data_IF_275361488639
#
_entry.id   IF_275361488639
#
_cell.length_a   1.000
_cell.length_b   1.000
_cell.length_c   1.000
_cell.angle_alpha   90.00
_cell.angle_beta   90.00
_cell.angle_gamma   90.00
#
_symmetry.space_group_name_H-M   'P 1'
#
loop_
_entity.id
_entity.type
_entity.pdbx_description
1 polymer ?
2 non-polymer ?
3 non-polymer ?
4 non-polymer ?
5 water ?
#
# COMPACT_ATOMS: atom_id res chain seq x y z
N UNK A 3 24.47 0.77 8.02
CA UNK A 3 25.09 -0.53 8.38
C UNK A 3 24.97 -1.54 7.24
N UNK A 4 26.10 -1.95 6.67
CA UNK A 4 26.10 -2.91 5.58
C UNK A 4 25.42 -4.21 6.00
N UNK A 5 25.46 -4.51 7.29
CA UNK A 5 24.86 -5.72 7.83
C UNK A 5 23.35 -5.76 7.60
N UNK A 6 22.65 -4.74 8.07
CA UNK A 6 21.21 -4.66 7.92
C UNK A 6 20.81 -4.71 6.45
N UNK A 7 21.67 -4.18 5.58
CA UNK A 7 21.39 -4.17 4.15
C UNK A 7 21.33 -5.59 3.61
N UNK A 8 22.38 -6.37 3.86
CA UNK A 8 22.48 -7.76 3.42
C UNK A 8 21.31 -8.57 3.97
N UNK A 9 21.02 -8.38 5.25
CA UNK A 9 19.94 -9.10 5.90
C UNK A 9 18.59 -8.81 5.25
N UNK A 10 18.26 -7.53 5.10
CA UNK A 10 17.01 -7.16 4.48
C UNK A 10 16.93 -7.70 3.06
N UNK A 11 18.04 -7.64 2.32
CA UNK A 11 18.01 -8.14 0.96
C UNK A 11 17.81 -9.67 0.93
N UNK A 12 18.43 -10.38 1.88
CA UNK A 12 18.30 -11.83 1.94
C UNK A 12 16.86 -12.25 2.21
N UNK A 13 16.20 -11.54 3.12
CA UNK A 13 14.81 -11.84 3.45
C UNK A 13 13.98 -11.56 2.20
N UNK A 14 14.33 -10.51 1.48
CA UNK A 14 13.60 -10.15 0.28
C UNK A 14 13.72 -11.27 -0.74
N UNK A 15 14.89 -11.88 -0.83
CA UNK A 15 15.10 -12.99 -1.75
C UNK A 15 14.29 -14.21 -1.31
N UNK A 16 14.14 -14.37 0.00
CA UNK A 16 13.35 -15.47 0.56
C UNK A 16 11.90 -15.35 0.09
N UNK A 17 11.30 -14.18 0.33
CA UNK A 17 9.92 -13.95 -0.06
C UNK A 17 9.73 -14.20 -1.55
N UNK A 18 10.67 -13.69 -2.35
CA UNK A 18 10.61 -13.85 -3.79
C UNK A 18 10.73 -15.32 -4.14
N UNK A 19 11.60 -16.02 -3.41
CA UNK A 19 11.80 -17.45 -3.63
C UNK A 19 10.52 -18.24 -3.46
N UNK A 20 9.68 -17.83 -2.51
CA UNK A 20 8.44 -18.51 -2.25
C UNK A 20 7.47 -18.44 -3.43
N UNK A 21 7.56 -17.37 -4.22
CA UNK A 21 6.70 -17.19 -5.37
C UNK A 21 7.41 -17.55 -6.68
N UNK A 22 8.68 -17.93 -6.57
CA UNK A 22 9.42 -18.30 -7.76
C UNK A 22 9.89 -17.09 -8.55
N UNK A 23 10.07 -15.97 -7.86
CA UNK A 23 10.52 -14.74 -8.51
C UNK A 23 11.97 -14.47 -8.13
N UNK A 24 12.72 -13.89 -9.06
CA UNK A 24 14.14 -13.59 -8.84
C UNK A 24 14.33 -12.08 -8.64
N UNK A 25 15.18 -11.72 -7.67
CA UNK A 25 15.46 -10.32 -7.38
C UNK A 25 16.54 -9.76 -8.29
N UNK A 26 16.31 -8.56 -8.80
CA UNK A 26 17.30 -7.91 -9.65
C UNK A 26 18.17 -7.11 -8.70
N UNK A 27 19.26 -7.72 -8.25
CA UNK A 27 20.17 -7.06 -7.31
C UNK A 27 20.62 -5.67 -7.77
N UNK A 28 20.94 -5.53 -9.05
CA UNK A 28 21.39 -4.24 -9.57
C UNK A 28 20.39 -3.10 -9.40
N UNK A 29 19.12 -3.46 -9.21
CA UNK A 29 18.06 -2.47 -9.03
C UNK A 29 17.66 -2.30 -7.56
N UNK A 30 17.86 -3.33 -6.76
CA UNK A 30 17.48 -3.30 -5.35
C UNK A 30 18.57 -2.83 -4.38
N UNK A 31 19.75 -3.45 -4.43
CA UNK A 31 20.84 -3.11 -3.50
C UNK A 31 21.13 -1.63 -3.38
N UNK A 32 21.27 -0.94 -4.52
CA UNK A 32 21.56 0.50 -4.49
C UNK A 32 20.50 1.25 -3.70
N UNK A 33 19.25 0.82 -3.86
CA UNK A 33 18.13 1.45 -3.17
C UNK A 33 18.19 1.17 -1.67
N UNK A 34 18.46 -0.08 -1.31
CA UNK A 34 18.55 -0.41 0.11
C UNK A 34 19.74 0.28 0.77
N UNK A 35 20.81 0.53 0.02
CA UNK A 35 21.98 1.19 0.59
C UNK A 35 21.72 2.65 0.84
N UNK A 36 21.01 3.27 -0.08
CA UNK A 36 20.69 4.68 0.01
C UNK A 36 19.95 5.00 1.30
N UNK A 37 19.04 4.11 1.71
CA UNK A 37 18.28 4.31 2.94
C UNK A 37 18.68 3.27 3.98
N UNK A 38 19.88 2.73 3.87
CA UNK A 38 20.37 1.70 4.80
C UNK A 38 20.16 2.07 6.28
N UNK A 39 20.22 3.35 6.58
CA UNK A 39 20.04 3.82 7.94
C UNK A 39 18.64 3.55 8.51
N UNK A 40 17.67 3.39 7.62
CA UNK A 40 16.29 3.12 8.04
C UNK A 40 15.96 1.64 8.21
N UNK A 41 16.89 0.77 7.83
CA UNK A 41 16.68 -0.66 7.93
C UNK A 41 16.81 -1.19 9.36
N UNK A 42 17.20 -0.32 10.28
CA UNK A 42 17.34 -0.70 11.67
C UNK A 42 16.00 -1.21 12.20
N UNK A 43 16.02 -2.37 12.84
CA UNK A 43 14.81 -2.97 13.38
C UNK A 43 14.32 -2.19 14.61
N UNK A 44 13.03 -2.31 14.91
CA UNK A 44 12.47 -1.60 16.06
C UNK A 44 11.35 -0.66 15.69
N UNK A 45 11.69 0.48 15.08
CA UNK A 45 10.69 1.45 14.68
C UNK A 45 10.46 1.46 13.17
N UNK A 46 11.09 0.52 12.47
CA UNK A 46 10.95 0.41 11.04
C UNK A 46 9.86 -0.57 10.62
N UNK A 47 9.23 -0.27 9.49
CA UNK A 47 8.19 -1.15 8.98
C UNK A 47 8.59 -1.58 7.57
N UNK A 48 8.59 -2.89 7.34
CA UNK A 48 8.98 -3.43 6.04
C UNK A 48 7.95 -4.49 5.62
N UNK A 49 7.48 -4.41 4.38
CA UNK A 49 6.49 -5.36 3.88
C UNK A 49 6.86 -5.93 2.53
N UNK A 50 6.62 -7.23 2.36
CA UNK A 50 6.88 -7.94 1.10
C UNK A 50 5.53 -8.43 0.65
N UNK A 51 5.00 -7.82 -0.42
CA UNK A 51 3.67 -8.18 -0.94
C UNK A 51 3.61 -9.00 -2.22
N UNK A 52 2.75 -10.01 -2.20
CA UNK A 52 2.53 -10.88 -3.35
C UNK A 52 1.16 -10.49 -3.89
N UNK A 53 0.85 -10.90 -5.12
CA UNK A 53 -0.42 -10.61 -5.74
C UNK A 53 -0.84 -11.78 -6.63
N UNK A 54 -2.10 -11.81 -7.04
CA UNK A 54 -2.62 -12.89 -7.88
C UNK A 54 -2.81 -12.42 -9.31
N UNK A 55 -3.34 -13.32 -10.14
CA UNK A 55 -3.59 -12.99 -11.53
C UNK A 55 -2.38 -12.55 -12.33
N UNK A 56 -2.52 -11.42 -13.03
CA UNK A 56 -1.44 -10.89 -13.85
C UNK A 56 -0.34 -10.24 -13.03
N UNK A 57 -0.36 -10.44 -11.71
CA UNK A 57 0.66 -9.85 -10.85
C UNK A 57 1.39 -10.92 -10.07
N UNK A 58 1.00 -12.17 -10.30
CA UNK A 58 1.57 -13.32 -9.61
C UNK A 58 3.07 -13.57 -9.79
N UNK A 59 3.70 -12.87 -10.73
CA UNK A 59 5.13 -13.04 -11.02
C UNK A 59 5.96 -11.88 -10.50
N UNK A 60 5.36 -11.05 -9.67
CA UNK A 60 6.10 -9.93 -9.14
C UNK A 60 5.99 -9.92 -7.64
N UNK A 61 6.91 -9.22 -6.99
CA UNK A 61 6.95 -9.13 -5.54
C UNK A 61 7.30 -7.69 -5.18
N UNK A 62 6.41 -7.03 -4.45
CA UNK A 62 6.64 -5.66 -4.04
C UNK A 62 7.26 -5.60 -2.64
N UNK A 63 7.98 -4.51 -2.37
CA UNK A 63 8.56 -4.31 -1.06
C UNK A 63 8.35 -2.87 -0.65
N UNK A 64 8.02 -2.68 0.62
CA UNK A 64 7.76 -1.36 1.15
C UNK A 64 8.65 -1.17 2.38
N UNK A 65 9.32 -0.03 2.46
CA UNK A 65 10.21 0.30 3.55
C UNK A 65 9.92 1.69 4.11
N UNK A 66 9.62 1.77 5.41
CA UNK A 66 9.33 3.05 6.04
C UNK A 66 10.59 3.91 6.13
N UNK A 67 10.44 5.20 5.89
CA UNK A 67 11.55 6.15 5.97
C UNK A 67 11.15 7.33 6.85
N UNK A 68 11.91 7.58 7.93
CA UNK A 68 11.54 8.70 8.81
C UNK A 68 11.65 10.05 8.09
N UNK A 69 10.70 10.93 8.38
CA UNK A 69 10.67 12.25 7.75
C UNK A 69 12.00 12.98 7.90
N UNK A 70 12.70 12.74 9.00
CA UNK A 70 13.99 13.39 9.24
C UNK A 70 14.97 13.13 8.10
N UNK A 71 14.73 12.06 7.35
CA UNK A 71 15.59 11.69 6.22
C UNK A 71 15.34 12.63 5.03
N UNK A 72 14.17 13.25 5.01
CA UNK A 72 13.83 14.17 3.94
C UNK A 72 13.18 13.47 2.76
N UNK A 73 12.49 14.24 1.92
CA UNK A 73 11.83 13.75 0.71
C UNK A 73 12.58 12.57 0.11
N UNK A 74 12.06 11.35 0.28
CA UNK A 74 12.71 10.15 -0.26
C UNK A 74 12.76 10.14 -1.80
N UNK A 75 11.79 10.77 -2.44
CA UNK A 75 11.79 10.80 -3.90
C UNK A 75 12.92 11.67 -4.45
N UNK A 76 13.13 12.83 -3.84
CA UNK A 76 14.20 13.74 -4.26
C UNK A 76 15.53 13.02 -4.14
N UNK A 77 15.64 12.20 -3.10
CA UNK A 77 16.86 11.45 -2.87
C UNK A 77 17.12 10.44 -4.01
N UNK A 78 16.13 9.60 -4.35
CA UNK A 78 16.34 8.62 -5.43
C UNK A 78 16.64 9.25 -6.78
N UNK A 79 16.03 10.41 -7.04
CA UNK A 79 16.27 11.09 -8.30
C UNK A 79 17.65 11.76 -8.28
N UNK A 80 18.01 12.37 -7.15
CA UNK A 80 19.30 13.03 -7.03
C UNK A 80 20.46 12.04 -7.16
N UNK A 81 20.28 10.83 -6.65
CA UNK A 81 21.33 9.81 -6.74
C UNK A 81 21.39 9.14 -8.10
N UNK A 82 20.34 9.35 -8.91
CA UNK A 82 20.30 8.75 -10.24
C UNK A 82 19.68 7.38 -10.32
N UNK A 83 18.88 7.04 -9.32
CA UNK A 83 18.23 5.73 -9.31
C UNK A 83 16.93 5.74 -10.13
N UNK A 84 16.35 6.92 -10.31
CA UNK A 84 15.12 7.05 -11.07
C UNK A 84 15.05 8.38 -11.81
N UNK A 85 14.52 8.38 -13.04
CA UNK A 85 14.42 9.62 -13.81
C UNK A 85 13.12 10.37 -13.51
N UNK A 86 13.23 11.66 -13.21
CA UNK A 86 12.03 12.45 -12.95
C UNK A 86 11.10 12.20 -14.14
N UNK A 87 9.79 12.18 -13.89
CA UNK A 87 8.80 11.95 -14.94
C UNK A 87 8.50 13.20 -15.75
N UNK A 88 8.68 14.36 -15.12
CA UNK A 88 8.38 15.61 -15.78
C UNK A 88 6.93 16.00 -15.57
N UNK A 89 6.22 15.20 -14.77
CA UNK A 89 4.82 15.41 -14.45
C UNK A 89 4.63 15.86 -12.99
N UNK A 90 3.42 16.32 -12.63
CA UNK A 90 3.11 16.79 -11.28
C UNK A 90 3.39 15.78 -10.17
N UNK A 91 3.40 14.50 -10.52
CA UNK A 91 3.67 13.47 -9.53
C UNK A 91 5.05 13.68 -8.91
N UNK A 92 5.97 14.29 -9.67
CA UNK A 92 7.31 14.55 -9.12
C UNK A 92 7.31 15.48 -7.93
N UNK A 93 6.36 16.38 -7.86
CA UNK A 93 6.33 17.32 -6.73
C UNK A 93 5.28 16.99 -5.69
N UNK A 94 4.43 16.02 -5.99
CA UNK A 94 3.37 15.69 -5.04
C UNK A 94 3.87 15.32 -3.65
N UNK A 95 4.86 14.45 -3.53
CA UNK A 95 5.33 14.10 -2.19
C UNK A 95 5.85 15.33 -1.47
N UNK A 96 6.67 16.12 -2.15
CA UNK A 96 7.22 17.34 -1.56
C UNK A 96 6.11 18.31 -1.15
N UNK A 97 5.16 18.56 -2.05
CA UNK A 97 4.05 19.47 -1.76
C UNK A 97 3.15 18.96 -0.63
N UNK A 98 3.01 17.65 -0.51
CA UNK A 98 2.16 17.10 0.55
C UNK A 98 2.81 17.38 1.90
N UNK A 99 4.10 17.08 2.01
CA UNK A 99 4.84 17.33 3.25
C UNK A 99 4.88 18.81 3.58
N UNK A 100 4.87 19.64 2.54
CA UNK A 100 4.90 21.08 2.71
C UNK A 100 3.60 21.65 3.27
N UNK A 101 2.48 21.18 2.76
CA UNK A 101 1.16 21.66 3.17
C UNK A 101 0.56 20.96 4.40
N UNK A 102 0.87 19.68 4.60
CA UNK A 102 0.32 18.92 5.73
C UNK A 102 1.38 18.28 6.61
N UNK A 103 0.99 17.88 7.83
CA UNK A 103 1.91 17.24 8.77
C UNK A 103 2.14 15.77 8.42
N UNK A 104 3.36 15.44 8.05
CA UNK A 104 3.69 14.06 7.68
C UNK A 104 4.50 13.39 8.79
N UNK A 105 3.92 12.34 9.36
CA UNK A 105 4.55 11.59 10.45
C UNK A 105 5.70 10.70 9.96
N UNK A 106 5.61 10.24 8.72
CA UNK A 106 6.69 9.42 8.14
C UNK A 106 6.47 9.16 6.65
N UNK A 107 7.56 8.73 6.01
CA UNK A 107 7.56 8.42 4.59
C UNK A 107 7.69 6.92 4.44
N UNK A 108 7.80 6.50 3.18
CA UNK A 108 8.00 5.11 2.87
C UNK A 108 8.34 5.03 1.38
N UNK A 109 9.20 4.08 1.05
CA UNK A 109 9.58 3.86 -0.32
C UNK A 109 9.03 2.49 -0.70
N UNK A 110 8.70 2.33 -1.97
CA UNK A 110 8.12 1.10 -2.47
C UNK A 110 8.72 0.74 -3.82
N UNK A 111 8.98 -0.55 -4.04
CA UNK A 111 9.52 -0.99 -5.31
C UNK A 111 9.11 -2.42 -5.62
N UNK A 112 9.53 -2.92 -6.77
CA UNK A 112 9.24 -4.31 -7.17
C UNK A 112 10.61 -4.96 -7.40
N UNK A 113 10.78 -6.19 -6.91
CA UNK A 113 12.06 -6.88 -7.01
C UNK A 113 12.75 -6.96 -8.36
N UNK A 114 11.98 -6.94 -9.45
CA UNK A 114 12.59 -7.01 -10.77
C UNK A 114 12.58 -5.64 -11.46
N UNK A 115 11.62 -4.79 -11.11
CA UNK A 115 11.52 -3.49 -11.74
C UNK A 115 12.20 -2.33 -11.04
N UNK A 116 12.48 -2.48 -9.75
CA UNK A 116 13.12 -1.41 -9.00
C UNK A 116 12.11 -0.45 -8.37
N UNK A 117 12.60 0.70 -7.93
CA UNK A 117 11.77 1.74 -7.31
C UNK A 117 10.58 2.16 -8.18
N UNK A 118 9.46 2.47 -7.54
CA UNK A 118 8.29 2.93 -8.29
C UNK A 118 7.33 3.83 -7.51
N UNK A 119 7.44 3.86 -6.18
CA UNK A 119 6.55 4.71 -5.40
C UNK A 119 6.97 5.09 -3.98
N UNK A 120 6.33 6.13 -3.48
CA UNK A 120 6.58 6.62 -2.14
C UNK A 120 5.22 6.79 -1.44
N UNK A 121 5.25 6.87 -0.11
CA UNK A 121 4.06 7.05 0.68
C UNK A 121 4.27 8.27 1.57
N UNK A 122 3.17 8.86 2.02
CA UNK A 122 3.20 10.00 2.92
C UNK A 122 2.19 9.66 4.04
N UNK A 123 2.68 9.35 5.23
CA UNK A 123 1.81 9.01 6.35
C UNK A 123 1.43 10.29 7.11
N UNK A 124 0.21 10.32 7.63
CA UNK A 124 -0.27 11.47 8.40
C UNK A 124 -0.53 11.05 9.84
N UNK A 125 -0.41 11.98 10.79
CA UNK A 125 -0.65 11.64 12.20
C UNK A 125 -2.08 11.14 12.38
N UNK A 126 -2.23 9.99 13.01
CA UNK A 126 -3.55 9.42 13.22
C UNK A 126 -4.51 10.35 13.93
N UNK A 127 -3.98 11.18 14.82
CA UNK A 127 -4.76 12.12 15.58
C UNK A 127 -4.92 13.46 14.86
N UNK A 128 -4.36 13.55 13.64
CA UNK A 128 -4.45 14.79 12.88
C UNK A 128 -4.52 14.51 11.38
N UNK A 129 -5.40 13.58 11.00
CA UNK A 129 -5.55 13.20 9.61
C UNK A 129 -6.32 14.21 8.78
N UNK A 130 -5.84 14.47 7.56
CA UNK A 130 -6.46 15.42 6.63
C UNK A 130 -7.70 14.82 5.98
N UNK A 131 -8.56 15.68 5.47
CA UNK A 131 -9.77 15.23 4.81
C UNK A 131 -9.63 15.38 3.30
N UNK A 132 -10.70 15.08 2.58
CA UNK A 132 -10.67 15.19 1.13
C UNK A 132 -10.39 16.60 0.64
N UNK A 133 -10.97 17.60 1.32
CA UNK A 133 -10.78 19.00 0.96
C UNK A 133 -9.35 19.46 1.18
N UNK A 134 -8.76 19.09 2.31
CA UNK A 134 -7.39 19.49 2.61
C UNK A 134 -6.42 18.89 1.57
N UNK A 135 -6.67 17.65 1.16
CA UNK A 135 -5.81 16.99 0.17
C UNK A 135 -5.99 17.51 -1.26
N UNK A 136 -7.24 17.81 -1.64
CA UNK A 136 -7.51 18.28 -2.98
C UNK A 136 -6.97 19.67 -3.25
N UNK A 137 -6.57 20.37 -2.19
CA UNK A 137 -6.02 21.71 -2.32
C UNK A 137 -4.51 21.68 -2.54
N UNK A 138 -3.91 20.50 -2.60
CA UNK A 138 -2.47 20.44 -2.83
C UNK A 138 -2.25 20.65 -4.32
N UNK A 139 -1.45 21.67 -4.68
CA UNK A 139 -1.13 22.05 -6.07
C UNK A 139 -0.89 20.91 -7.05
N UNK A 140 -0.01 19.99 -6.70
CA UNK A 140 0.31 18.88 -7.57
C UNK A 140 -0.63 17.68 -7.47
N UNK A 141 -1.60 17.75 -6.57
CA UNK A 141 -2.55 16.66 -6.41
C UNK A 141 -3.40 16.50 -7.67
N UNK A 142 -3.76 15.27 -8.02
CA UNK A 142 -4.59 15.08 -9.22
C UNK A 142 -5.92 15.82 -9.05
N UNK A 143 -6.42 16.45 -10.12
CA UNK A 143 -7.69 17.18 -10.05
C UNK A 143 -8.84 16.25 -9.69
N UNK A 144 -8.67 14.98 -10.05
CA UNK A 144 -9.66 13.92 -9.80
C UNK A 144 -10.08 13.83 -8.35
N UNK A 145 -9.19 14.21 -7.45
CA UNK A 145 -9.51 14.15 -6.03
C UNK A 145 -10.65 15.11 -5.72
N UNK A 146 -10.51 16.36 -6.13
CA UNK A 146 -11.56 17.35 -5.88
C UNK A 146 -12.81 17.00 -6.69
N UNK A 147 -12.62 16.53 -7.91
CA UNK A 147 -13.76 16.19 -8.74
C UNK A 147 -14.57 15.01 -8.20
N UNK A 148 -13.99 14.24 -7.29
CA UNK A 148 -14.71 13.10 -6.70
C UNK A 148 -15.03 13.35 -5.23
N UNK A 149 -14.78 14.56 -4.75
CA UNK A 149 -15.04 14.87 -3.35
C UNK A 149 -16.48 14.59 -2.91
N UNK A 150 -17.47 15.00 -3.72
CA UNK A 150 -18.88 14.76 -3.37
C UNK A 150 -19.18 13.27 -3.27
N UNK A 151 -18.61 12.50 -4.18
CA UNK A 151 -18.81 11.07 -4.18
C UNK A 151 -18.19 10.45 -2.92
N UNK A 152 -17.00 10.88 -2.55
CA UNK A 152 -16.34 10.36 -1.36
C UNK A 152 -17.21 10.65 -0.13
N UNK A 153 -17.61 11.90 0.06
CA UNK A 153 -18.43 12.29 1.21
C UNK A 153 -19.73 11.52 1.29
N UNK A 154 -20.30 11.20 0.13
CA UNK A 154 -21.55 10.46 0.10
C UNK A 154 -21.41 9.06 0.65
N UNK A 155 -20.21 8.49 0.63
CA UNK A 155 -20.02 7.15 1.15
C UNK A 155 -19.26 7.09 2.45
N UNK A 156 -19.05 8.25 3.08
CA UNK A 156 -18.35 8.30 4.35
C UNK A 156 -16.84 8.19 4.30
N UNK A 157 -16.27 8.52 3.15
CA UNK A 157 -14.81 8.47 2.97
C UNK A 157 -14.29 9.88 3.21
N UNK A 158 -13.83 10.12 4.43
CA UNK A 158 -13.36 11.45 4.81
C UNK A 158 -11.90 11.47 5.21
N UNK A 159 -11.59 10.91 6.37
CA UNK A 159 -10.23 10.90 6.86
C UNK A 159 -9.29 9.96 6.12
N UNK A 160 -8.11 10.48 5.82
CA UNK A 160 -7.10 9.74 5.12
C UNK A 160 -5.89 9.54 6.01
N UNK A 161 -5.50 8.28 6.18
CA UNK A 161 -4.38 7.93 7.03
C UNK A 161 -3.04 8.04 6.29
N UNK A 162 -3.07 8.02 4.96
CA UNK A 162 -1.83 8.12 4.18
C UNK A 162 -2.14 8.18 2.68
N UNK A 163 -1.15 8.53 1.88
CA UNK A 163 -1.30 8.59 0.43
C UNK A 163 -0.08 7.93 -0.18
N UNK A 164 -0.21 7.45 -1.41
CA UNK A 164 0.94 6.85 -2.09
C UNK A 164 1.02 7.42 -3.49
N UNK A 165 2.23 7.57 -3.99
CA UNK A 165 2.44 8.09 -5.33
C UNK A 165 3.16 7.03 -6.17
N UNK A 166 2.60 6.69 -7.33
CA UNK A 166 3.19 5.72 -8.25
C UNK A 166 3.77 6.48 -9.44
N UNK A 167 5.10 6.66 -9.45
CA UNK A 167 5.80 7.39 -10.51
C UNK A 167 5.83 6.74 -11.89
N UNK A 168 5.75 5.41 -11.95
CA UNK A 168 5.77 4.74 -13.26
C UNK A 168 4.40 4.78 -13.95
N UNK A 169 3.33 4.67 -13.17
CA UNK A 169 1.98 4.70 -13.71
C UNK A 169 1.31 6.06 -13.53
N UNK A 170 1.95 6.95 -12.78
CA UNK A 170 1.44 8.28 -12.50
C UNK A 170 0.04 8.20 -11.92
N UNK A 171 -0.05 7.54 -10.76
CA UNK A 171 -1.33 7.38 -10.06
C UNK A 171 -1.14 7.68 -8.59
N UNK A 172 -2.25 7.96 -7.91
CA UNK A 172 -2.22 8.26 -6.49
C UNK A 172 -3.29 7.47 -5.76
N UNK A 173 -2.97 6.99 -4.58
CA UNK A 173 -3.96 6.27 -3.77
C UNK A 173 -4.27 7.12 -2.54
N UNK A 174 -5.51 7.08 -2.08
CA UNK A 174 -5.94 7.80 -0.88
C UNK A 174 -6.39 6.67 0.03
N UNK A 175 -5.70 6.48 1.14
CA UNK A 175 -6.04 5.41 2.08
C UNK A 175 -6.98 5.92 3.15
N UNK A 176 -8.28 5.72 2.93
CA UNK A 176 -9.25 6.19 3.90
C UNK A 176 -9.23 5.36 5.18
N UNK A 177 -9.50 6.03 6.30
CA UNK A 177 -9.47 5.35 7.58
C UNK A 177 -10.72 5.69 8.36
N UNK A 178 -10.81 5.15 9.57
CA UNK A 178 -11.97 5.38 10.45
C UNK A 178 -13.25 5.10 9.66
N UNK A 179 -13.29 3.97 8.97
CA UNK A 179 -14.44 3.59 8.17
C UNK A 179 -15.63 3.20 9.05
N UNK A 180 -16.79 3.77 8.75
CA UNK A 180 -17.98 3.45 9.52
C UNK A 180 -18.51 2.13 9.04
N UNK A 181 -19.42 1.55 9.82
CA UNK A 181 -20.04 0.29 9.49
C UNK A 181 -20.97 0.40 8.28
N UNK A 182 -21.76 1.46 8.21
CA UNK A 182 -22.67 1.56 7.08
C UNK A 182 -21.90 1.79 5.78
N UNK A 183 -20.69 2.34 5.87
CA UNK A 183 -19.86 2.55 4.68
C UNK A 183 -19.51 1.19 4.09
N UNK A 184 -19.16 0.24 4.96
CA UNK A 184 -18.76 -1.10 4.54
C UNK A 184 -19.89 -2.12 4.37
N UNK A 185 -21.13 -1.67 4.56
CA UNK A 185 -22.31 -2.52 4.39
C UNK A 185 -22.41 -2.99 2.94
N UNK A 186 -22.95 -4.19 2.74
CA UNK A 186 -23.09 -4.76 1.40
C UNK A 186 -23.75 -3.82 0.40
N UNK A 187 -24.86 -3.21 0.80
CA UNK A 187 -25.59 -2.30 -0.07
C UNK A 187 -24.75 -1.07 -0.45
N UNK A 188 -23.99 -0.55 0.52
CA UNK A 188 -23.16 0.62 0.27
C UNK A 188 -22.01 0.29 -0.69
N UNK A 189 -21.33 -0.81 -0.43
CA UNK A 189 -20.21 -1.22 -1.27
C UNK A 189 -20.67 -1.43 -2.71
N UNK A 190 -21.82 -2.08 -2.89
CA UNK A 190 -22.36 -2.31 -4.23
C UNK A 190 -22.69 -1.01 -4.97
N UNK A 191 -23.39 -0.09 -4.29
CA UNK A 191 -23.75 1.18 -4.92
C UNK A 191 -22.45 1.90 -5.34
N UNK A 192 -21.46 1.89 -4.44
CA UNK A 192 -20.18 2.53 -4.72
C UNK A 192 -19.47 1.94 -5.94
N UNK A 193 -19.24 0.63 -5.99
CA UNK A 193 -18.56 0.05 -7.14
C UNK A 193 -19.31 0.37 -8.44
N UNK A 194 -20.63 0.25 -8.42
CA UNK A 194 -21.42 0.54 -9.61
C UNK A 194 -21.23 1.96 -10.09
N UNK A 195 -21.13 2.90 -9.16
CA UNK A 195 -20.95 4.30 -9.49
C UNK A 195 -19.58 4.58 -10.08
N UNK A 196 -18.61 3.70 -9.81
CA UNK A 196 -17.25 3.86 -10.32
C UNK A 196 -17.00 2.97 -11.54
N UNK A 197 -17.93 2.05 -11.78
CA UNK A 197 -17.79 1.15 -12.91
C UNK A 197 -16.72 0.12 -12.71
N UNK A 198 -16.68 -0.50 -11.54
CA UNK A 198 -15.70 -1.51 -11.20
C UNK A 198 -16.34 -2.87 -11.03
N UNK A 199 -15.51 -3.90 -11.00
CA UNK A 199 -15.98 -5.27 -10.83
C UNK A 199 -16.90 -5.37 -9.61
N UNK A 200 -18.01 -6.11 -9.75
CA UNK A 200 -18.98 -6.31 -8.68
C UNK A 200 -18.49 -7.47 -7.82
N UNK A 201 -18.26 -7.24 -6.52
CA UNK A 201 -17.79 -8.31 -5.63
C UNK A 201 -18.96 -9.24 -5.27
N UNK A 202 -18.68 -10.53 -5.11
CA UNK A 202 -19.73 -11.50 -4.77
C UNK A 202 -19.86 -11.62 -3.25
N UNK A 203 -20.60 -12.62 -2.80
CA UNK A 203 -20.80 -12.81 -1.36
C UNK A 203 -19.47 -12.86 -0.63
N UNK A 204 -18.55 -13.66 -1.15
CA UNK A 204 -17.24 -13.80 -0.52
C UNK A 204 -16.51 -12.43 -0.47
N UNK A 205 -16.44 -11.75 -1.62
CA UNK A 205 -15.77 -10.46 -1.65
C UNK A 205 -16.42 -9.44 -0.74
N UNK A 206 -17.75 -9.41 -0.70
CA UNK A 206 -18.46 -8.46 0.14
C UNK A 206 -18.18 -8.70 1.61
N UNK A 207 -18.06 -9.98 1.99
CA UNK A 207 -17.78 -10.32 3.38
C UNK A 207 -16.42 -9.75 3.74
N UNK A 208 -15.48 -9.87 2.82
CA UNK A 208 -14.14 -9.36 3.05
C UNK A 208 -14.16 -7.83 3.15
N UNK A 209 -14.93 -7.18 2.28
CA UNK A 209 -15.02 -5.73 2.33
C UNK A 209 -15.51 -5.24 3.70
N UNK A 210 -16.47 -5.97 4.29
CA UNK A 210 -17.02 -5.62 5.61
C UNK A 210 -16.01 -5.67 6.77
N UNK A 211 -14.98 -6.48 6.62
CA UNK A 211 -13.94 -6.64 7.63
C UNK A 211 -12.78 -5.66 7.45
N UNK A 212 -12.85 -4.88 6.37
CA UNK A 212 -11.81 -3.91 6.03
C UNK A 212 -11.56 -2.80 7.06
N UNK A 213 -10.30 -2.43 7.22
CA UNK A 213 -9.92 -1.38 8.16
C UNK A 213 -9.42 -0.20 7.33
N UNK A 214 -9.23 -0.46 6.04
CA UNK A 214 -8.75 0.56 5.12
C UNK A 214 -9.31 0.31 3.73
N UNK A 215 -9.57 1.40 3.02
CA UNK A 215 -10.10 1.36 1.67
C UNK A 215 -9.43 2.46 0.86
N UNK A 216 -8.93 2.12 -0.33
CA UNK A 216 -8.26 3.12 -1.13
C UNK A 216 -8.50 3.08 -2.63
N UNK A 217 -8.97 4.21 -3.18
CA UNK A 217 -9.23 4.32 -4.61
C UNK A 217 -7.93 4.80 -5.25
N UNK A 218 -7.74 4.50 -6.53
CA UNK A 218 -6.56 4.92 -7.28
C UNK A 218 -7.04 5.99 -8.28
N UNK A 219 -6.33 7.12 -8.36
CA UNK A 219 -6.69 8.21 -9.26
C UNK A 219 -5.50 8.60 -10.15
N UNK A 220 -5.77 9.35 -11.23
CA UNK A 220 -4.72 9.77 -12.15
C UNK A 220 -4.97 11.19 -12.62
N UNK A 221 -3.97 11.77 -13.28
CA UNK A 221 -4.04 13.13 -13.80
C UNK A 221 -4.74 13.28 -15.15
N UNK A 222 -4.95 12.17 -15.86
CA UNK A 222 -5.59 12.23 -17.16
C UNK A 222 -7.08 12.58 -17.07
N UNK A 223 -7.82 11.81 -16.28
CA UNK A 223 -9.25 12.03 -16.11
C UNK A 223 -9.70 12.01 -14.66
N UNK A 224 -11.00 12.20 -14.45
CA UNK A 224 -11.55 12.20 -13.11
C UNK A 224 -12.13 10.86 -12.74
N UNK A 225 -11.79 9.83 -13.52
CA UNK A 225 -12.30 8.49 -13.28
C UNK A 225 -11.32 7.67 -12.45
N UNK A 226 -11.85 7.04 -11.41
CA UNK A 226 -11.05 6.20 -10.53
C UNK A 226 -10.65 4.92 -11.27
N UNK A 227 -9.35 4.63 -11.25
CA UNK A 227 -8.80 3.45 -11.93
C UNK A 227 -9.16 2.14 -11.27
N UNK A 228 -9.23 2.13 -9.94
CA UNK A 228 -9.58 0.92 -9.22
C UNK A 228 -9.82 1.25 -7.76
N UNK A 229 -10.32 0.28 -7.00
CA UNK A 229 -10.65 0.47 -5.59
C UNK A 229 -10.20 -0.76 -4.81
N UNK A 230 -9.54 -0.53 -3.70
CA UNK A 230 -9.01 -1.63 -2.91
C UNK A 230 -9.47 -1.65 -1.46
N UNK A 231 -9.82 -2.84 -0.96
CA UNK A 231 -10.24 -3.01 0.43
C UNK A 231 -9.12 -3.80 1.10
N UNK A 232 -8.59 -3.31 2.22
CA UNK A 232 -7.51 -4.01 2.91
C UNK A 232 -7.96 -4.50 4.28
N UNK A 233 -7.61 -5.74 4.61
CA UNK A 233 -7.94 -6.35 5.89
C UNK A 233 -6.60 -6.73 6.52
N UNK A 234 -6.46 -6.48 7.83
CA UNK A 234 -5.23 -6.81 8.52
C UNK A 234 -5.53 -7.91 9.55
N UNK A 235 -4.75 -8.98 9.53
CA UNK A 235 -5.00 -10.09 10.44
C UNK A 235 -3.78 -10.98 10.64
N UNK A 236 -3.87 -11.92 11.58
CA UNK A 236 -2.78 -12.86 11.84
C UNK A 236 -3.22 -14.19 11.24
N UNK A 237 -4.46 -14.21 10.77
CA UNK A 237 -5.05 -15.40 10.15
C UNK A 237 -4.53 -15.54 8.72
N UNK A 238 -3.82 -16.66 8.42
CA UNK A 238 -3.25 -16.93 7.09
C UNK A 238 -4.18 -17.56 6.06
N UNK A 239 -5.48 -17.56 6.31
CA UNK A 239 -6.42 -18.17 5.37
C UNK A 239 -7.51 -17.22 4.86
N UNK A 240 -7.29 -15.92 4.97
CA UNK A 240 -8.31 -14.94 4.58
C UNK A 240 -8.42 -14.52 3.12
N UNK A 241 -7.46 -14.87 2.28
CA UNK A 241 -7.52 -14.49 0.87
C UNK A 241 -8.94 -14.76 0.34
N UNK A 242 -9.66 -13.70 -0.07
CA UNK A 242 -11.03 -13.82 -0.60
C UNK A 242 -11.14 -14.36 -2.01
N UNK A 243 -10.59 -15.55 -2.23
CA UNK A 243 -10.63 -16.17 -3.55
C UNK A 243 -11.25 -17.57 -3.48
N UNK A 244 -11.93 -17.96 -4.54
CA UNK A 244 -12.55 -19.28 -4.59
C UNK A 244 -11.69 -20.24 -5.39
N UNK A 245 -10.59 -19.71 -5.92
CA UNK A 245 -9.66 -20.51 -6.72
C UNK A 245 -8.76 -21.33 -5.79
N UNK A 246 -8.71 -22.64 -6.01
CA UNK A 246 -7.89 -23.54 -5.21
C UNK A 246 -6.44 -23.07 -5.17
N UNK A 247 -5.94 -22.63 -6.32
CA UNK A 247 -4.58 -22.15 -6.43
C UNK A 247 -4.30 -21.00 -5.48
N UNK A 248 -5.14 -19.97 -5.52
CA UNK A 248 -4.99 -18.81 -4.66
C UNK A 248 -5.04 -19.20 -3.19
N UNK A 249 -6.02 -20.02 -2.83
CA UNK A 249 -6.15 -20.45 -1.44
C UNK A 249 -4.85 -21.07 -0.93
N UNK A 250 -4.29 -21.98 -1.72
CA UNK A 250 -3.05 -22.68 -1.39
C UNK A 250 -1.81 -21.79 -1.40
N UNK A 251 -1.63 -21.05 -2.50
CA UNK A 251 -0.48 -20.17 -2.66
C UNK A 251 -0.43 -19.04 -1.62
N UNK A 252 -1.57 -18.41 -1.34
CA UNK A 252 -1.60 -17.33 -0.36
C UNK A 252 -1.36 -17.81 1.06
N UNK A 253 -1.97 -18.94 1.40
CA UNK A 253 -1.81 -19.50 2.74
C UNK A 253 -0.35 -19.93 2.94
N UNK A 254 0.23 -20.47 1.89
CA UNK A 254 1.62 -20.91 1.98
C UNK A 254 2.53 -19.71 2.30
N UNK A 255 2.33 -18.61 1.57
CA UNK A 255 3.11 -17.39 1.74
C UNK A 255 2.90 -16.84 3.15
N UNK A 256 1.65 -16.71 3.57
CA UNK A 256 1.29 -16.20 4.89
C UNK A 256 1.92 -16.99 6.04
N UNK A 257 2.27 -18.24 5.79
CA UNK A 257 2.87 -19.08 6.83
C UNK A 257 4.38 -19.26 6.66
N UNK A 258 4.94 -18.78 5.57
CA UNK A 258 6.38 -18.94 5.33
C UNK A 258 7.17 -17.67 5.07
N UNK A 259 6.47 -16.57 4.83
CA UNK A 259 7.12 -15.29 4.58
C UNK A 259 8.06 -14.95 5.73
N UNK A 260 9.24 -14.37 5.43
CA UNK A 260 10.19 -14.04 6.49
C UNK A 260 9.68 -12.90 7.38
N UNK A 261 10.12 -12.88 8.63
CA UNK A 261 9.75 -11.83 9.58
C UNK A 261 10.79 -11.79 10.68
N UNK A 262 11.15 -10.59 11.14
CA UNK A 262 12.18 -10.43 12.16
C UNK A 262 11.67 -10.23 13.59
N UNK A 263 10.42 -10.60 13.85
CA UNK A 263 9.87 -10.46 15.20
C UNK A 263 9.36 -11.77 15.79
N UNK A 264 10.22 -12.78 15.81
CA UNK A 264 9.86 -14.08 16.36
C UNK A 264 9.32 -13.82 17.76
N UNK A 265 8.29 -14.56 18.14
CA UNK A 265 7.68 -14.36 19.44
C UNK A 265 6.24 -13.92 19.23
N UNK A 266 5.93 -13.45 18.03
CA UNK A 266 4.56 -13.06 17.71
C UNK A 266 4.23 -13.72 16.39
N UNK A 267 2.96 -13.66 15.99
CA UNK A 267 2.56 -14.22 14.71
C UNK A 267 2.84 -13.14 13.67
N UNK A 268 2.94 -13.55 12.40
CA UNK A 268 3.19 -12.63 11.30
C UNK A 268 2.00 -11.70 11.14
N UNK A 269 2.26 -10.41 10.96
CA UNK A 269 1.18 -9.47 10.73
C UNK A 269 0.92 -9.60 9.22
N UNK A 270 -0.34 -9.71 8.83
CA UNK A 270 -0.67 -9.86 7.42
C UNK A 270 -1.70 -8.81 7.00
N UNK A 271 -1.59 -8.33 5.78
CA UNK A 271 -2.55 -7.36 5.26
C UNK A 271 -2.99 -7.88 3.90
N UNK A 272 -4.25 -8.27 3.81
CA UNK A 272 -4.82 -8.80 2.58
C UNK A 272 -5.51 -7.68 1.81
N UNK A 273 -5.50 -7.77 0.49
CA UNK A 273 -6.15 -6.76 -0.31
C UNK A 273 -7.04 -7.34 -1.41
N UNK A 274 -8.19 -6.70 -1.61
CA UNK A 274 -9.14 -7.09 -2.65
C UNK A 274 -9.20 -5.87 -3.55
N UNK A 275 -8.67 -5.99 -4.77
CA UNK A 275 -8.65 -4.89 -5.70
C UNK A 275 -9.68 -5.10 -6.80
N UNK A 276 -10.49 -4.08 -7.02
CA UNK A 276 -11.53 -4.13 -8.03
C UNK A 276 -11.17 -3.17 -9.14
N UNK A 277 -11.11 -3.69 -10.36
CA UNK A 277 -10.79 -2.87 -11.51
C UNK A 277 -12.02 -2.96 -12.42
N UNK A 278 -12.05 -2.16 -13.50
CA UNK A 278 -13.19 -2.19 -14.41
C UNK A 278 -13.72 -3.56 -14.83
N UNK A 279 -12.85 -4.44 -15.30
CA UNK A 279 -13.28 -5.76 -15.77
C UNK A 279 -12.83 -6.98 -14.94
N UNK A 280 -12.29 -6.77 -13.75
CA UNK A 280 -11.84 -7.91 -12.94
C UNK A 280 -11.51 -7.52 -11.51
N UNK A 281 -11.07 -8.52 -10.75
CA UNK A 281 -10.65 -8.32 -9.37
C UNK A 281 -9.42 -9.18 -9.16
N UNK A 282 -8.51 -8.71 -8.33
CA UNK A 282 -7.33 -9.52 -8.03
C UNK A 282 -7.06 -9.36 -6.55
N UNK A 283 -6.27 -10.27 -6.01
CA UNK A 283 -6.00 -10.26 -4.59
C UNK A 283 -4.53 -10.08 -4.35
N UNK A 284 -4.20 -9.48 -3.21
CA UNK A 284 -2.82 -9.31 -2.83
C UNK A 284 -2.68 -9.57 -1.35
N UNK A 285 -1.44 -9.84 -0.95
CA UNK A 285 -1.11 -10.15 0.43
C UNK A 285 0.29 -9.65 0.76
N UNK A 286 0.39 -8.79 1.76
CA UNK A 286 1.68 -8.29 2.18
C UNK A 286 1.98 -8.89 3.54
N UNK A 287 3.15 -9.52 3.67
CA UNK A 287 3.56 -10.11 4.94
C UNK A 287 4.63 -9.23 5.52
N UNK A 288 4.36 -8.65 6.67
CA UNK A 288 5.29 -7.75 7.32
C UNK A 288 6.56 -8.42 7.83
N UNK A 289 7.69 -7.84 7.48
CA UNK A 289 8.99 -8.35 7.87
C UNK A 289 9.37 -7.66 9.18
N UNK A 290 8.97 -6.40 9.30
CA UNK A 290 9.21 -5.58 10.48
C UNK A 290 7.89 -4.90 10.84
N UNK A 291 7.54 -4.89 12.13
CA UNK A 291 6.32 -4.23 12.60
C UNK A 291 6.60 -3.26 13.74
N UNK A 292 5.61 -2.47 14.11
CA UNK A 292 5.72 -1.51 15.21
C UNK A 292 4.42 -1.59 16.02
N UNK A 293 4.30 -0.78 17.07
CA UNK A 293 3.10 -0.81 17.89
C UNK A 293 1.84 -0.43 17.11
N UNK A 294 2.01 0.26 15.99
CA UNK A 294 0.88 0.66 15.16
C UNK A 294 0.18 -0.58 14.60
N UNK A 295 0.97 -1.50 14.05
CA UNK A 295 0.42 -2.75 13.52
C UNK A 295 -0.24 -3.53 14.65
N UNK A 296 0.43 -3.58 15.81
CA UNK A 296 -0.12 -4.30 16.96
C UNK A 296 -1.44 -3.68 17.37
N UNK A 297 -1.50 -2.35 17.39
CA UNK A 297 -2.72 -1.66 17.74
C UNK A 297 -3.84 -1.98 16.78
N UNK A 298 -3.51 -2.04 15.49
CA UNK A 298 -4.51 -2.34 14.48
C UNK A 298 -5.05 -3.75 14.62
N UNK A 299 -4.16 -4.71 14.90
CA UNK A 299 -4.60 -6.11 15.07
C UNK A 299 -5.60 -6.26 16.22
N UNK A 300 -5.38 -5.52 17.31
CA UNK A 300 -6.27 -5.59 18.45
C UNK A 300 -7.65 -5.01 18.12
N UNK A 301 -7.64 -3.94 17.33
CA UNK A 301 -8.84 -3.25 16.92
C UNK A 301 -9.64 -3.91 15.81
N UNK A 302 -8.97 -4.47 14.80
CA UNK A 302 -9.68 -5.08 13.67
C UNK A 302 -9.59 -6.59 13.52
N UNK A 303 -8.82 -7.26 14.36
CA UNK A 303 -8.67 -8.71 14.27
C UNK A 303 -8.94 -9.40 15.62
N UNK A 304 -9.99 -8.96 16.33
CA UNK A 304 -10.33 -9.53 17.64
C UNK A 304 -11.43 -10.58 17.55
X LIG B 1 2.12 -3.07 -4.26
X LIG C 1 7.66 0.58 17.96
X LIG C 1 6.44 0.84 18.13
X LIG C 1 8.31 1.36 17.32
X LIG C 1 8.09 -0.44 18.46
X LIG D 1 -13.12 -12.78 5.51
X LIG D 1 -13.72 -12.58 4.43
X LIG D 1 -11.94 -12.88 5.45
X LIG D 1 -13.78 -12.87 6.52
X LIG E 1 -1.08 -0.55 -0.34
X LIG E 1 -0.93 -0.51 -1.76
X LIG E 1 0.29 -0.27 0.32
X LIG E 1 0.59 -0.20 1.66
X LIG E 1 -0.48 -0.39 2.76
X LIG E 1 2.03 0.10 2.13
X LIG E 1 2.27 0.19 3.65
X LIG E 1 3.71 0.50 3.97
X LIG E 1 4.31 0.67 5.18
X LIG E 1 3.64 0.57 6.53
X LIG E 1 5.79 0.97 5.24
X LIG E 1 -0.47 -1.73 -2.75
X LIG E 1 -1.51 -2.79 -2.52
X LIG E 1 0.85 -2.24 -2.23
X LIG E 1 -0.41 -1.39 -4.35
X LIG E 1 -0.69 -0.10 -5.27
X LIG E 1 0.06 -0.30 -6.54
X LIG E 1 -2.14 -0.06 -5.56
X LIG E 1 -0.20 1.13 -4.58
#
# INVERSE_FOLDING_TARGET
MSEAADVERVYAAMEEAAGLLGVACARDKIYPLLSTFQDTLVEGGSVVVFSMASGRHSTELDFSISVPTSHGDPYATVVEKGLFPATGHPVDDLLADTQKHLPVSMFAIDGEVTGGFKKTYAFFPTDNMPGVAELSAIPSMPPAVAENAELFARYGLDKVQMTSMDYKKRQVNLYFSELSAQTLEAESVLALVRELGLHVPNELGLKFCKRSFSVYPTLNWETGKIDRLCFAVISNDPTLVPSSDEGDIEKFHNYATKAPYAYVGEKRTLVYGLTLSPKEEYYKLGAYYHITDVQRGLLKAFDSLED
MG MG
NO3 N O1 O2 O3
NO3 N O1 O2 O3
GPP C1 O1 C2 C3 C4 C5 C6 C7 C8 C9 C10 PA O1A O2A O3A PB O1B O2B O3B
#
